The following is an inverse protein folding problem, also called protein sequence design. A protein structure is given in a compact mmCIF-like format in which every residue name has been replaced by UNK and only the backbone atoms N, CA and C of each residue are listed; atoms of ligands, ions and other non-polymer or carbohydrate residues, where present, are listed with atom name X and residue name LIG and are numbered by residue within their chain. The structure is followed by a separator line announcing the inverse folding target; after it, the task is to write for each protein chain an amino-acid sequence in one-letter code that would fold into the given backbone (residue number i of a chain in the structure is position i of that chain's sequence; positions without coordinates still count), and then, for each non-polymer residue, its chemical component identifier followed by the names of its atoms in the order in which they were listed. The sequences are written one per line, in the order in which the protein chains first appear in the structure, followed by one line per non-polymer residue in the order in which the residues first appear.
data_IF_277492889405
#
_entry.id   IF_277492889405
#
_cell.length_a   1.000
_cell.length_b   1.000
_cell.length_c   1.000
_cell.angle_alpha   90.00
_cell.angle_beta   90.00
_cell.angle_gamma   90.00
#
_symmetry.space_group_name_H-M   'P 1'
#
loop_
_entity.id
_entity.type
_entity.pdbx_description
1 polymer ?
#
# COMPACT_ATOMS: atom_id res chain seq x y z
N UNK A 1 -19.64 8.01 -19.64
CA UNK A 1 -19.52 8.33 -17.99
C UNK A 1 -17.91 8.65 -18.22
N UNK A 2 -17.41 9.25 -17.34
CA UNK A 2 -16.51 10.04 -16.81
C UNK A 2 -15.38 8.38 -16.60
N UNK A 3 -14.37 8.62 -17.00
CA UNK A 3 -13.41 7.00 -16.75
C UNK A 3 -12.37 7.68 -15.57
N UNK A 4 -12.48 7.61 -14.64
CA UNK A 4 -11.74 8.02 -13.44
C UNK A 4 -10.14 7.02 -13.62
N UNK A 5 -9.12 7.73 -13.48
CA UNK A 5 -7.93 7.28 -13.78
C UNK A 5 -7.18 6.02 -12.43
N UNK A 6 -7.06 4.94 -13.02
CA UNK A 6 -6.11 4.36 -12.28
C UNK A 6 -4.54 4.96 -11.46
N UNK A 7 -4.87 5.02 -10.55
CA UNK A 7 -3.35 5.46 -9.90
C UNK A 7 -2.93 4.58 -9.09
N UNK A 8 -1.52 4.47 -9.68
CA UNK A 8 -0.91 2.90 -9.19
C UNK A 8 0.59 3.16 -7.96
N UNK A 9 0.97 2.74 -7.15
CA UNK A 9 2.32 2.45 -6.99
C UNK A 9 3.63 2.28 -7.16
N UNK A 10 4.56 3.65 -7.70
CA UNK A 10 5.67 2.78 -8.46
C UNK A 10 6.87 3.32 -7.56
N UNK A 11 7.03 1.78 -6.14
CA UNK A 11 8.17 2.02 -5.25
C UNK A 11 9.58 1.53 -5.65
N UNK A 12 9.59 1.13 -6.94
CA UNK A 12 10.79 0.28 -7.86
C UNK A 12 10.53 0.63 -9.43
N UNK A 13 11.70 0.56 -9.71
CA UNK A 13 11.53 0.82 -10.90
C UNK A 13 11.14 -0.09 -12.02
N UNK A 14 11.04 -1.75 -11.66
CA UNK A 14 10.27 -2.56 -11.90
C UNK A 14 8.84 -2.45 -11.79
N UNK A 15 8.18 -2.10 -10.25
CA UNK A 15 7.31 -1.75 -9.94
C UNK A 15 6.58 -0.62 -11.53
N UNK A 16 7.08 0.31 -11.04
CA UNK A 16 6.61 1.94 -12.12
C UNK A 16 6.27 1.04 -13.32
N UNK A 17 7.29 0.73 -14.37
CA UNK A 17 7.31 0.07 -15.36
C UNK A 17 6.13 -0.79 -15.41
N UNK A 18 5.58 -1.91 -14.70
CA UNK A 18 5.24 -2.70 -14.64
C UNK A 18 3.62 -2.45 -14.24
N UNK A 19 3.44 -1.54 -13.21
CA UNK A 19 1.87 -1.03 -13.19
C UNK A 19 2.08 -0.05 -14.66
N UNK A 20 2.48 0.92 -14.97
CA UNK A 20 2.27 1.00 -16.05
C UNK A 20 1.64 0.25 -17.67
N UNK A 21 2.31 -0.87 -17.68
CA UNK A 21 2.29 -2.14 -18.91
C UNK A 21 1.03 -2.28 -18.24
N UNK A 22 0.75 -2.92 -16.91
CA UNK A 22 -1.18 -3.44 -16.74
C UNK A 22 -1.71 -2.42 -16.96
N UNK A 23 -1.68 -1.14 -17.23
CA UNK A 23 -2.39 -0.17 -17.82
C UNK A 23 -2.88 0.85 -16.17
N UNK A 24 -2.17 0.56 -15.53
CA UNK A 24 -2.19 2.33 -14.49
C UNK A 24 -2.37 3.30 -15.71
N UNK A 25 -3.12 4.35 -15.74
CA UNK A 25 -2.72 5.52 -16.15
C UNK A 25 -1.88 6.80 -15.33
N UNK A 26 -1.71 6.79 -14.49
CA UNK A 26 -1.04 7.58 -13.16
C UNK A 26 0.17 6.63 -12.39
N UNK A 27 1.25 6.70 -12.22
CA UNK A 27 2.59 6.33 -11.46
C UNK A 27 3.09 7.09 -10.36
N UNK A 28 2.42 6.76 -9.07
CA UNK A 28 3.36 7.65 -8.44
C UNK A 28 4.44 7.39 -7.59
N UNK A 29 5.07 7.76 -7.56
CA UNK A 29 7.24 7.15 -7.19
C UNK A 29 7.02 8.28 -5.70
N UNK A 30 8.33 7.65 -5.00
CA UNK A 30 8.61 8.46 -3.98
C UNK A 30 9.61 9.11 -4.24
N UNK A 31 9.91 10.50 -3.51
CA UNK A 31 11.03 11.29 -3.74
C UNK A 31 11.85 10.99 -2.64
N UNK A 32 13.35 10.83 -2.95
CA UNK A 32 14.55 10.79 -1.84
C UNK A 32 14.32 11.67 -0.74
N UNK A 33 14.54 11.56 0.37
CA UNK A 33 14.14 12.59 2.34
C UNK A 33 12.87 13.48 1.95
N UNK A 34 12.15 13.12 1.05
CA UNK A 34 10.73 13.95 1.00
C UNK A 34 9.89 13.69 0.91
N UNK A 35 9.79 11.79 0.79
CA UNK A 35 8.40 11.64 0.84
C UNK A 35 8.11 10.61 2.15
N UNK A 36 6.78 10.34 2.44
CA UNK A 36 6.26 9.25 3.29
C UNK A 36 6.90 7.57 2.51
N UNK A 37 7.10 6.85 3.58
CA UNK A 37 7.65 5.27 2.76
C UNK A 37 8.76 5.35 2.51
N UNK A 38 9.97 6.42 2.95
CA UNK A 38 11.56 6.38 2.70
C UNK A 38 11.76 4.79 2.81
N UNK A 39 12.15 4.20 3.65
CA UNK A 39 12.35 3.07 3.99
C UNK A 39 12.13 1.78 2.80
N UNK A 40 11.33 1.72 2.39
CA UNK A 40 10.57 1.26 1.23
C UNK A 40 10.84 1.69 -0.22
N UNK A 41 11.46 2.72 -0.09
CA UNK A 41 11.35 3.42 -1.55
C UNK A 41 12.63 2.59 -2.24
N UNK A 42 13.06 1.60 -3.20
CA UNK A 42 13.60 1.24 -3.87
C UNK A 42 14.93 2.34 -4.77
N UNK A 43 14.04 3.93 -5.06
CA UNK A 43 14.34 4.54 -6.02
C UNK A 43 15.13 5.76 -5.09
N UNK A 44 16.30 5.21 -4.20
CA UNK A 44 17.01 5.97 -3.79
C UNK A 44 17.91 7.47 -4.29
N UNK A 45 18.34 6.91 -6.24
CA UNK A 45 19.75 7.29 -6.73
C UNK A 45 18.76 8.16 -7.57
N UNK A 46 18.72 9.39 -7.59
CA UNK A 46 18.05 10.43 -8.63
C UNK A 46 17.95 10.19 -10.13
N UNK A 47 19.41 10.06 -10.21
CA UNK A 47 19.47 9.57 -11.49
C UNK A 47 18.69 8.01 -12.03
N UNK A 48 18.49 7.27 -11.20
CA UNK A 48 17.46 6.15 -10.93
C UNK A 48 15.83 6.27 -11.00
N UNK A 49 15.68 7.27 -10.54
CA UNK A 49 14.42 8.12 -10.21
C UNK A 49 14.37 8.54 -12.11
N UNK A 50 14.61 9.77 -12.24
CA UNK A 50 14.75 10.23 -13.60
C UNK A 50 14.80 8.95 -15.20
N UNK A 51 15.47 8.09 -15.04
CA UNK A 51 15.62 6.90 -15.66
C UNK A 51 13.77 6.44 -15.64
N UNK A 52 13.17 6.26 -14.51
CA UNK A 52 12.37 5.81 -14.25
C UNK A 52 11.12 6.73 -14.67
N UNK A 53 11.11 7.58 -14.27
CA UNK A 53 10.38 8.85 -15.11
C UNK A 53 10.19 8.02 -16.71
N UNK A 54 11.14 8.80 -16.80
CA UNK A 54 11.22 8.63 -18.61
C UNK A 54 10.52 6.61 -19.28
N UNK A 55 10.99 5.93 -18.30
CA UNK A 55 10.56 4.69 -19.13
C UNK A 55 8.56 4.75 -18.72
N UNK A 56 8.34 4.95 -17.90
CA UNK A 56 6.79 5.10 -17.34
C UNK A 56 6.54 5.83 -18.54
N UNK A 57 6.74 7.31 -18.88
CA UNK A 57 6.56 8.37 -20.08
C UNK A 57 6.39 7.24 -21.51
N UNK A 58 7.27 6.57 -21.34
CA UNK A 58 7.67 6.28 -23.15
C UNK A 58 6.04 5.05 -23.34
N UNK A 59 5.54 4.36 -22.15
CA UNK A 59 4.68 3.33 -21.92
C UNK A 59 3.26 4.06 -22.35
N UNK A 60 3.57 5.73 -22.26
CA UNK A 60 1.95 6.75 -22.17
C UNK A 60 1.68 7.00 -21.00
N UNK A 61 2.25 6.83 -19.51
CA UNK A 61 1.30 7.17 -18.30
C UNK A 61 2.17 7.97 -17.49
N UNK A 62 1.69 8.75 -17.09
CA UNK A 62 1.93 10.16 -16.16
C UNK A 62 2.58 9.50 -15.56
N UNK A 63 3.62 10.13 -14.60
CA UNK A 63 4.48 10.32 -13.35
C UNK A 63 3.96 11.48 -12.05
N UNK A 64 3.45 11.08 -11.06
CA UNK A 64 3.26 12.05 -9.79
C UNK A 64 4.63 11.41 -8.94
N UNK A 65 5.28 12.70 -8.34
CA UNK A 65 5.96 12.34 -7.31
C UNK A 65 5.92 12.70 -6.55
N UNK A 66 5.78 12.12 -4.87
CA UNK A 66 5.59 12.14 -3.60
C UNK A 66 6.80 13.37 -2.76
N UNK A 67 6.47 14.14 -2.22
CA UNK A 67 7.20 14.96 -1.44
C UNK A 67 6.23 15.33 -0.52
N UNK A 68 5.91 14.29 0.23
CA UNK A 68 4.76 14.62 1.15
C UNK A 68 5.13 14.29 2.58
N UNK A 69 6.16 14.64 3.28
CA UNK A 69 6.57 14.33 4.52
C UNK A 69 5.64 15.64 5.15
N UNK A 70 5.90 15.70 6.40
CA UNK A 70 5.45 17.15 6.90
C UNK A 70 7.11 17.44 7.56
N UNK A 71 7.77 18.05 6.96
CA UNK A 71 9.69 18.58 7.48
C UNK A 71 9.29 19.62 8.67
N UNK A 72 10.21 19.61 9.89
CA UNK A 72 10.76 20.55 10.58
C UNK A 72 11.58 21.85 10.12
N UNK A 73 11.81 22.45 10.72
CA UNK A 73 12.42 23.66 10.37
C UNK A 73 13.84 23.35 9.92
N UNK A 74 14.70 22.21 10.56
CA UNK A 74 15.67 21.93 10.00
C UNK A 74 15.57 21.06 8.52
N UNK A 75 14.37 20.85 8.19
CA UNK A 75 14.50 19.82 7.12
C UNK A 75 14.10 20.36 5.68
N UNK A 76 13.75 21.93 5.91
CA UNK A 76 13.02 22.45 4.97
C UNK A 76 14.33 23.13 4.13
N UNK A 77 15.35 23.42 4.30
CA UNK A 77 16.97 23.50 3.45
C UNK A 77 16.77 21.79 2.45
N UNK A 78 17.08 20.98 3.45
CA UNK A 78 17.29 19.48 2.21
C UNK A 78 15.84 19.96 1.45
N UNK A 79 14.51 19.82 1.91
CA UNK A 79 13.74 20.03 1.01
C UNK A 79 13.65 20.81 -0.14
N UNK A 80 14.31 22.22 -0.07
CA UNK A 80 14.38 22.87 -1.30
C UNK A 80 15.49 22.46 -2.17
N UNK A 81 16.60 22.34 -1.31
CA UNK A 81 17.72 21.18 -2.17
C UNK A 81 17.39 20.05 -3.22
N UNK A 82 16.01 19.30 -2.85
CA UNK A 82 15.82 18.10 -3.74
C UNK A 82 14.50 18.48 -4.47
N UNK A 83 13.65 19.67 -4.00
CA UNK A 83 12.65 19.99 -5.17
C UNK A 83 13.93 20.67 -6.53
N UNK A 84 14.87 21.47 -6.48
CA UNK A 84 15.80 22.01 -7.23
C UNK A 84 16.30 21.16 -8.31
N UNK A 85 16.57 19.43 -7.30
CA UNK A 85 17.14 18.37 -8.12
C UNK A 85 15.89 17.37 -8.92
N UNK A 86 14.44 17.92 -8.59
CA UNK A 86 13.38 17.06 -9.36
C UNK A 86 12.71 18.09 -10.14
N UNK A 87 12.91 19.23 -9.94
CA UNK A 87 11.82 20.30 -10.87
C UNK A 87 12.57 19.94 -12.48
N UNK A 88 13.62 19.60 -13.04
CA UNK A 88 14.14 18.69 -14.42
C UNK A 88 14.05 17.78 -14.58
N UNK A 89 12.92 16.70 -13.84
CA UNK A 89 12.19 15.29 -14.24
C UNK A 89 11.12 15.02 -14.91
N UNK A 90 11.15 16.13 -14.88
CA UNK A 90 9.25 15.69 -16.11
C UNK A 90 8.10 14.96 -15.37
N UNK A 91 8.19 15.61 -14.39
CA UNK A 91 6.84 14.71 -13.48
C UNK A 91 6.17 15.61 -13.93
N UNK A 92 4.85 14.98 -14.28
CA UNK A 92 3.51 15.88 -14.16
C UNK A 92 2.66 16.36 -12.83
N UNK A 93 2.98 15.89 -11.55
CA UNK A 93 2.35 16.54 -10.36
C UNK A 93 3.69 15.98 -9.38
N UNK A 94 3.32 16.80 -8.61
CA UNK A 94 3.80 16.53 -7.20
C UNK A 94 2.74 16.54 -6.06
N UNK A 95 2.60 15.60 -5.12
CA UNK A 95 1.97 15.14 -4.14
C UNK A 95 2.44 15.51 -3.21
N UNK A 96 1.85 16.59 -2.27
CA UNK A 96 2.34 17.42 -1.24
C UNK A 96 1.42 17.32 0.22
N UNK A 97 1.96 17.86 1.45
CA UNK A 97 1.39 17.86 2.24
C UNK A 97 1.37 18.92 3.22
N UNK A 98 2.19 19.81 3.04
CA UNK A 98 2.94 20.80 4.16
C UNK A 98 2.58 22.12 3.51
N UNK A 99 1.80 23.21 3.88
CA UNK A 99 1.60 24.34 3.32
C UNK A 99 2.84 25.23 3.67
N UNK A 100 4.02 25.02 4.18
CA UNK A 100 5.28 25.63 3.81
C UNK A 100 6.42 25.10 2.80
N UNK A 101 5.71 23.33 2.55
CA UNK A 101 6.53 22.98 1.68
C UNK A 101 5.66 23.33 0.21
N UNK A 102 4.32 24.06 0.24
CA UNK A 102 3.58 24.27 -0.91
C UNK A 102 4.13 25.93 -1.67
N UNK A 103 4.46 26.55 -0.51
CA UNK A 103 5.17 28.08 -0.84
C UNK A 103 6.21 27.65 -2.09
N UNK A 104 7.28 26.58 -1.29
CA UNK A 104 8.95 26.15 -1.96
C UNK A 104 8.39 25.38 -3.29
N UNK A 105 7.28 24.48 -3.03
CA UNK A 105 7.07 24.31 -4.84
C UNK A 105 5.89 24.90 -5.66
N UNK A 106 5.78 25.99 -5.54
CA UNK A 106 5.19 27.44 -6.55
C UNK A 106 6.43 27.83 -6.80
N UNK A 107 7.42 28.77 -5.78
CA UNK A 107 8.54 28.68 -5.94
C UNK A 107 9.50 27.91 -7.04
N UNK A 108 9.82 26.89 -7.10
CA UNK A 108 10.79 26.08 -7.90
C UNK A 108 10.17 25.52 -9.01
N UNK A 109 9.05 24.69 -9.11
CA UNK A 109 8.18 24.36 -9.94
C UNK A 109 6.80 24.94 -10.48
N UNK A 110 6.62 25.91 -10.82
CA UNK A 110 5.48 26.99 -10.90
C UNK A 110 4.53 26.48 -11.86
N UNK A 111 4.79 25.44 -12.85
CA UNK A 111 4.18 25.09 -13.80
C UNK A 111 3.47 23.51 -13.81
N UNK A 112 3.84 23.14 -12.71
CA UNK A 112 3.98 21.66 -12.35
C UNK A 112 2.62 21.43 -11.71
N UNK A 113 1.59 20.69 -11.71
CA UNK A 113 0.63 20.43 -11.14
C UNK A 113 0.82 19.43 -9.70
N UNK A 114 0.01 20.51 -8.66
CA UNK A 114 0.14 19.92 -7.05
C UNK A 114 -1.06 19.59 -6.95
N UNK A 115 -0.60 18.25 -6.04
CA UNK A 115 -2.05 17.93 -5.87
C UNK A 115 -1.59 17.30 -4.58
N UNK A 116 -2.85 17.53 -3.62
CA UNK A 116 -3.08 17.92 -2.18
C UNK A 116 -2.87 15.91 -1.49
N UNK A 117 -1.91 15.96 -0.69
CA UNK A 117 -1.62 14.04 -0.27
C UNK A 117 -3.08 13.91 0.74
N UNK A 118 -3.39 13.03 0.54
CA UNK A 118 -4.49 12.42 2.06
C UNK A 118 -3.60 12.80 3.38
N UNK A 119 -2.97 13.09 3.69
CA UNK A 119 -2.04 13.71 5.08
C UNK A 119 -2.54 14.82 5.45
N UNK A 120 -3.31 15.39 4.65
CA UNK A 120 -3.88 17.09 4.98
C UNK A 120 -5.06 16.36 5.62
N UNK A 121 -5.57 14.90 5.84
CA UNK A 121 -6.44 15.24 6.80
C UNK A 121 -8.27 15.91 5.67
N UNK A 122 -7.91 16.21 4.25
CA UNK A 122 -9.16 16.27 3.91
C UNK A 122 -10.52 16.17 3.89
N UNK A 123 -11.02 16.78 4.55
CA UNK A 123 -12.48 15.75 5.08
C UNK A 123 -14.22 16.75 4.29
N UNK A 124 -13.97 17.97 3.76
CA UNK A 124 -15.18 18.54 3.84
C UNK A 124 -14.86 19.78 2.94
N UNK A 125 -16.15 19.61 1.47
CA UNK A 125 -16.24 20.56 0.71
C UNK A 125 -15.12 22.25 0.53
N UNK A 126 -15.31 23.00 1.60
CA UNK A 126 -14.67 24.13 2.03
C UNK A 126 -13.51 23.64 2.62
N UNK A 127 -12.49 22.73 2.84
CA UNK A 127 -10.83 22.97 2.86
C UNK A 127 -10.89 22.17 1.43
N UNK A 128 -11.60 21.50 0.68
CA UNK A 128 -11.14 21.35 -0.68
C UNK A 128 -11.55 22.89 -2.13
N UNK A 129 -12.14 23.41 -1.27
CA UNK A 129 -12.50 24.64 -2.11
C UNK A 129 -11.33 25.62 -1.87
N UNK A 130 -10.70 26.00 -0.87
CA UNK A 130 -9.48 26.64 -0.26
C UNK A 130 -8.44 26.28 -0.85
N UNK A 131 -8.08 24.55 -0.72
CA UNK A 131 -7.26 24.18 -1.61
C UNK A 131 -7.22 24.72 -3.26
N UNK A 132 -8.01 24.76 -3.97
CA UNK A 132 -8.83 24.92 -5.25
C UNK A 132 -8.11 26.20 -5.06
N UNK A 133 -8.88 27.37 -4.71
CA UNK A 133 -8.42 28.70 -4.77
C UNK A 133 -7.15 28.85 -4.93
N UNK A 134 -6.04 28.19 -4.15
CA UNK A 134 -4.74 28.11 -4.22
C UNK A 134 -4.08 27.82 -5.28
N UNK A 135 -4.60 26.96 -5.99
CA UNK A 135 -4.37 26.45 -7.35
C UNK A 135 -3.69 24.75 -7.32
N UNK A 136 -4.38 24.46 -6.46
CA UNK A 136 -4.02 22.77 -6.38
C UNK A 136 -4.84 22.05 -7.60
N UNK A 137 -4.44 21.42 -8.47
CA UNK A 137 -5.57 20.71 -8.89
C UNK A 137 -6.57 19.55 -8.74
N UNK A 138 -5.46 18.32 -7.57
CA UNK A 138 -6.25 17.72 -7.47
C UNK A 138 -5.83 17.23 -5.96
N UNK A 139 -6.67 16.71 -5.64
CA UNK A 139 -7.20 16.33 -3.94
C UNK A 139 -7.30 15.12 -3.50
N UNK A 140 -5.98 14.37 -2.81
CA UNK A 140 -6.55 13.24 -2.25
C UNK A 140 -7.40 12.98 -1.29
N UNK A 141 -9.00 12.78 -0.75
CA UNK A 141 -9.34 13.00 -0.11
C UNK A 141 -9.21 11.52 1.33
N UNK A 142 -9.14 12.24 2.53
CA UNK A 142 -8.85 11.54 3.50
C UNK A 142 -10.12 10.64 3.50
N UNK A 143 -9.43 9.11 4.06
CA UNK A 143 -10.18 7.74 4.21
C UNK A 143 -11.24 7.74 5.23
N UNK A 144 -11.85 8.43 5.33
CA UNK A 144 -13.07 8.75 7.08
C UNK A 144 -14.36 8.99 6.23
N UNK A 145 -14.09 9.40 4.89
CA UNK A 145 -15.11 9.91 4.45
C UNK A 145 -15.95 8.96 3.74
N UNK A 146 -17.54 9.08 3.92
CA UNK A 146 -18.15 7.95 3.38
C UNK A 146 -18.70 8.82 1.73
N UNK A 147 -19.48 8.10 1.01
CA UNK A 147 -19.35 8.01 -0.10
C UNK A 147 -20.51 9.20 -0.61
N UNK A 148 -21.50 9.69 0.45
CA UNK A 148 -22.26 10.65 0.38
C UNK A 148 -22.12 12.17 -0.02
N UNK A 149 -20.79 12.15 1.61
CA UNK A 149 -19.64 13.07 1.81
C UNK A 149 -18.65 13.67 0.61
N UNK A 150 -18.84 12.81 -0.40
CA UNK A 150 -17.38 12.89 -1.47
C UNK A 150 -18.44 13.18 -2.73
N UNK A 151 -19.88 12.76 -2.77
CA UNK A 151 -20.17 13.17 -3.53
C UNK A 151 -21.03 14.74 -3.45
N UNK A 152 -21.27 15.16 -2.38
CA UNK A 152 -21.36 16.61 -1.62
C UNK A 152 -20.52 17.72 -1.93
N UNK A 153 -18.91 16.83 -2.05
CA UNK A 153 -17.68 17.80 -2.10
C UNK A 153 -17.64 18.09 -3.79
N UNK A 154 -17.96 16.82 -4.40
CA UNK A 154 -17.84 16.80 -6.18
C UNK A 154 -18.97 17.76 -6.82
N UNK A 155 -19.94 18.29 -6.04
CA UNK A 155 -21.12 19.00 -6.62
C UNK A 155 -21.07 20.34 -5.76
N UNK A 156 -20.16 20.72 -5.14
CA UNK A 156 -19.77 21.88 -4.07
C UNK A 156 -18.54 22.52 -5.18
N UNK A 157 -17.87 21.37 -5.73
CA UNK A 157 -16.30 21.83 -5.84
C UNK A 157 -16.30 21.03 -7.31
N UNK A 158 -16.78 21.68 -8.28
CA UNK A 158 -16.97 20.36 -9.64
C UNK A 158 -15.47 20.49 -10.37
N UNK A 159 -14.95 21.97 -10.58
CA UNK A 159 -14.14 21.99 -11.29
C UNK A 159 -12.53 21.47 -10.74
N UNK A 160 -12.43 20.41 -9.34
CA UNK A 160 -11.26 19.94 -8.81
C UNK A 160 -11.27 18.72 -8.88
N UNK A 161 -10.14 18.33 -9.51
CA UNK A 161 -9.84 16.48 -9.26
C UNK A 161 -10.33 15.66 -7.83
N UNK A 162 -11.07 14.49 -7.65
CA UNK A 162 -10.82 14.36 -6.40
C UNK A 162 -10.03 12.72 -6.80
N UNK A 163 -9.00 12.58 -5.55
CA UNK A 163 -8.83 10.82 -6.04
C UNK A 163 -8.86 10.07 -4.60
N UNK A 164 -9.79 9.09 -4.31
CA UNK A 164 -10.23 8.07 -3.51
C UNK A 164 -8.75 7.19 -3.21
N UNK A 165 -8.80 6.45 -2.29
CA UNK A 165 -8.02 4.75 -1.73
C UNK A 165 -9.43 3.89 -2.27
N UNK A 166 -9.46 3.35 -2.98
CA UNK A 166 -10.02 2.08 -3.38
C UNK A 166 -9.43 0.10 -2.93
N UNK A 167 -7.54 0.76 -2.59
CA UNK A 167 -7.54 -0.84 -2.44
C UNK A 167 -6.60 -0.45 -1.29
N UNK A 168 -6.42 -1.51 -0.02
CA UNK A 168 -4.97 -0.90 0.54
C UNK A 168 -5.25 -0.95 1.73
N UNK A 169 -4.19 -0.68 2.65
CA UNK A 169 -4.21 -0.47 4.49
C UNK A 169 -5.16 0.80 5.03
N UNK A 170 -6.20 0.32 6.03
CA UNK A 170 -6.82 1.47 6.90
C UNK A 170 -5.84 1.69 7.70
N UNK A 171 -5.80 3.06 8.37
CA UNK A 171 -5.12 2.98 9.42
C UNK A 171 -6.12 3.39 10.61
N UNK A 172 -5.59 3.30 11.54
CA UNK A 172 -6.21 3.02 12.75
C UNK A 172 -6.37 4.55 13.44
N UNK A 173 -5.94 6.03 12.88
CA UNK A 173 -5.71 6.81 12.96
C UNK A 173 -6.07 7.72 11.70
N UNK A 174 -6.88 9.09 12.26
CA UNK A 174 -6.94 10.03 10.84
C UNK A 174 -6.01 9.89 10.11
N UNK A 175 -5.91 9.97 8.62
CA UNK A 175 -4.97 9.91 7.71
C UNK A 175 -4.61 11.37 7.98
N UNK A 176 -2.68 11.25 7.82
CA UNK A 176 -1.93 11.85 8.70
C UNK A 176 -1.50 12.42 10.18
N UNK A 177 -2.76 11.82 10.97
CA UNK A 177 -2.62 11.67 12.31
C UNK A 177 -1.88 10.81 13.31
N UNK A 178 -0.88 10.19 12.48
CA UNK A 178 -0.79 8.83 13.22
C UNK A 178 0.76 9.35 14.31
N UNK A 179 0.51 9.21 15.75
CA UNK A 179 1.71 9.19 16.66
C UNK A 179 1.88 7.75 17.11
N UNK A 180 1.74 6.90 16.25
CA UNK A 180 1.57 5.55 17.24
C UNK A 180 3.18 4.73 16.71
N UNK A 181 3.66 5.18 15.55
CA UNK A 181 5.17 4.65 15.45
C UNK A 181 6.23 5.35 16.28
N UNK A 182 6.21 6.72 17.00
CA UNK A 182 6.55 7.61 17.40
C UNK A 182 6.69 7.06 18.92
N UNK A 183 5.51 6.90 19.63
CA UNK A 183 5.54 5.88 20.50
C UNK A 183 6.17 4.53 21.42
N UNK A 184 5.70 4.04 19.86
CA UNK A 184 5.84 2.26 20.41
C UNK A 184 7.52 2.24 19.49
N UNK A 185 8.27 2.77 19.12
CA UNK A 185 9.10 2.65 18.59
C UNK A 185 10.26 3.53 18.14
N UNK A 186 10.04 4.86 18.47
CA UNK A 186 11.21 6.29 18.29
C UNK A 186 10.75 6.19 16.90
N UNK A 187 9.69 5.93 15.53
CA UNK A 187 9.40 5.90 14.08
C UNK A 187 8.43 6.79 13.65
N UNK A 188 8.62 8.02 13.28
CA UNK A 188 8.03 8.68 13.12
C UNK A 188 7.14 8.76 11.82
N UNK A 189 5.92 8.12 11.68
CA UNK A 189 5.19 7.90 10.63
C UNK A 189 4.83 8.90 9.41
N UNK A 190 5.23 10.38 10.20
CA UNK A 190 4.77 11.31 9.09
C UNK A 190 5.80 12.61 8.77
N UNK A 191 6.88 11.17 9.08
CA UNK A 191 8.85 11.26 8.32
C UNK A 191 9.20 10.44 7.68
N UNK A 192 7.71 9.85 7.20
CA UNK A 192 8.45 8.13 6.49
C UNK A 192 9.16 7.33 6.43
N UNK A 193 8.85 7.15 8.20
CA UNK A 193 9.64 5.96 9.14
C UNK A 193 8.67 4.75 9.59
N UNK A 194 7.20 4.90 9.17
CA UNK A 194 6.20 4.12 10.06
C UNK A 194 6.65 2.55 9.49
N UNK A 195 6.64 1.72 10.43
CA UNK A 195 6.76 0.19 10.77
C UNK A 195 5.62 -0.54 10.90
N UNK A 196 4.19 0.46 10.79
CA UNK A 196 3.01 -0.20 11.01
C UNK A 196 3.04 -1.09 12.60
N UNK A 197 3.82 -0.57 13.40
CA UNK A 197 3.31 -0.90 14.86
C UNK A 197 2.03 -0.73 15.31
N UNK A 198 0.90 -0.59 14.79
CA UNK A 198 -0.36 -1.13 14.46
C UNK A 198 -1.27 -2.67 14.52
N UNK A 199 -0.12 -3.32 13.39
CA UNK A 199 -0.35 -4.25 12.87
C UNK A 199 0.94 -5.32 13.86
N UNK A 200 1.76 -5.19 14.44
CA UNK A 200 2.66 -6.36 14.93
C UNK A 200 1.35 -7.33 16.23
N UNK A 201 2.26 -8.15 15.87
CA UNK A 201 1.61 -9.27 17.39
C UNK A 201 1.84 -8.81 18.37
N UNK A 202 1.01 -8.59 19.34
CA UNK A 202 1.52 -8.38 21.19
C UNK A 202 0.67 -9.07 22.01
N UNK A 203 1.75 -10.01 23.02
CA UNK A 203 1.48 -10.17 24.06
C UNK A 203 0.33 -9.30 24.89
N UNK A 204 -1.00 -9.94 25.30
CA UNK A 204 -1.17 -9.10 26.13
C UNK A 204 -1.14 -9.76 28.01
N UNK A 205 -0.74 -8.92 28.81
CA UNK A 205 -1.09 -9.25 30.02
C UNK A 205 -1.80 -8.21 30.85
N UNK A 206 -2.09 -9.14 31.60
CA UNK A 206 -2.97 -8.08 32.89
C UNK A 206 -2.55 -8.76 34.33
N UNK A 207 -2.44 -7.05 34.77
CA UNK A 207 -1.97 -7.27 36.04
C UNK A 207 -2.75 -6.66 37.11
N UNK A 208 -3.15 -7.57 38.47
CA UNK A 208 -4.00 -7.38 38.89
C UNK A 208 -3.58 -6.34 40.14
N UNK A 209 -3.97 -4.81 40.39
CA UNK A 209 -3.62 -3.93 41.03
C UNK A 209 -3.04 -4.02 42.43
N UNK A 210 -3.79 -5.21 43.20
CA UNK A 210 -3.42 -5.53 44.43
C UNK A 210 -2.27 -6.85 44.48
N UNK A 211 -1.61 -7.39 43.43
CA UNK A 211 -0.79 -8.45 43.60
C UNK A 211 0.13 -7.69 42.20
N UNK A 212 0.74 -6.97 42.76
CA UNK A 212 1.31 -5.87 41.38
C UNK A 212 2.98 -6.57 41.16
N UNK A 213 3.27 -6.71 39.77
CA UNK A 213 4.09 -8.00 39.43
C UNK A 213 3.66 -9.43 39.21
N UNK A 214 2.52 -9.40 39.29
CA UNK A 214 2.18 -10.99 38.93
C UNK A 214 1.54 -10.57 37.16
N UNK A 215 2.12 -11.19 36.43
CA UNK A 215 1.55 -10.45 35.63
C UNK A 215 0.62 -12.26 34.70
N UNK A 216 -0.76 -11.83 34.03
CA UNK A 216 -1.33 -13.32 33.36
C UNK A 216 -1.69 -12.78 31.74
N UNK A 217 -0.93 -13.63 31.30
CA UNK A 217 -0.89 -13.59 29.88
C UNK A 217 -2.46 -13.99 29.45
N UNK A 218 -2.39 -12.92 28.35
CA UNK A 218 -3.86 -13.13 27.75
C UNK A 218 -3.83 -14.16 26.79
N UNK A 219 -4.58 -15.41 26.84
CA UNK A 219 -4.43 -15.91 25.27
C UNK A 219 -5.63 -16.36 24.49
N UNK A 220 -5.59 -15.63 23.45
CA UNK A 220 -6.47 -15.45 22.19
C UNK A 220 -6.46 -16.85 21.45
N UNK A 221 -7.53 -17.80 21.15
CA UNK A 221 -6.85 -18.84 20.38
C UNK A 221 -5.58 -19.71 20.60
N UNK A 222 -5.58 -21.06 20.10
CA UNK A 222 -4.59 -21.81 20.17
C UNK A 222 -3.32 -21.58 19.21
N UNK A 223 -3.22 -20.83 18.76
CA UNK A 223 -1.84 -20.43 17.75
C UNK A 223 -1.64 -18.79 17.36
N UNK A 224 -2.33 -17.64 18.15
CA UNK A 224 -1.96 -16.28 17.70
C UNK A 224 -2.37 -15.38 19.24
N UNK A 225 -0.88 -14.46 18.90
CA UNK A 225 -1.20 -13.63 20.08
C UNK A 225 -2.60 -12.69 20.10
N UNK A 226 -2.59 -11.44 20.75
CA UNK A 226 -4.08 -10.51 20.90
C UNK A 226 -3.75 -9.56 19.54
N UNK A 227 -4.39 -9.36 18.88
CA UNK A 227 -4.56 -8.12 17.36
C UNK A 227 -5.08 -6.94 18.53
N UNK A 228 -4.30 -5.94 19.38
CA UNK A 228 -5.23 -5.19 19.67
C UNK A 228 -5.16 -4.32 18.76
N UNK A 229 -4.72 -3.73 17.55
CA UNK A 229 -5.21 -2.57 16.60
C UNK A 229 -5.17 -3.31 15.38
N UNK A 230 -5.15 -4.78 15.14
CA UNK A 230 -4.84 -4.63 13.62
C UNK A 230 -6.41 -3.92 12.85
N UNK A 231 -6.34 -3.01 11.90
CA UNK A 231 -6.92 -2.82 11.34
C UNK A 231 -7.23 -3.69 9.80
N UNK A 232 -8.64 -3.83 9.00
CA UNK A 232 -8.41 -4.61 7.87
C UNK A 232 -8.12 -3.84 6.73
N UNK A 233 -8.19 -4.96 5.58
CA UNK A 233 -7.57 -4.40 3.87
C UNK A 233 -8.55 -3.25 3.62
N UNK A 234 -8.72 -2.09 3.01
CA UNK A 234 -9.68 -1.59 2.21
C UNK A 234 -9.58 -2.37 0.69
N UNK A 235 -10.97 -3.10 0.23
CA UNK A 235 -11.00 -2.66 -1.05
C UNK A 235 -12.20 -2.74 -1.98
N UNK A 236 -12.75 -1.65 -2.47
CA UNK A 236 -14.09 -1.73 -2.90
C UNK A 236 -14.69 -2.03 -4.34
N UNK A 237 -13.61 -2.81 -4.55
CA UNK A 237 -14.01 -3.60 -5.84
C UNK A 237 -15.17 -4.01 -6.48
N UNK A 238 -16.01 -4.68 -5.31
CA UNK A 238 -17.28 -5.16 -5.24
C UNK A 238 -18.26 -3.97 -5.80
N UNK A 239 -17.63 -2.83 -5.43
CA UNK A 239 -18.57 -1.22 -5.13
C UNK A 239 -18.33 -0.51 -5.85
N UNK A 240 -17.63 -0.81 -6.96
CA UNK A 240 -16.89 0.36 -7.56
C UNK A 240 -17.64 0.93 -8.32
N UNK A 241 -18.75 0.64 -8.77
CA UNK A 241 -20.02 1.49 -9.56
C UNK A 241 -20.07 2.61 -8.97
N UNK A 242 -20.57 2.42 -7.73
CA UNK A 242 -20.86 3.49 -6.96
C UNK A 242 -20.38 4.53 -6.43
N UNK A 243 -18.55 4.37 -6.92
CA UNK A 243 -17.73 4.87 -6.12
C UNK A 243 -17.36 6.39 -7.61
N UNK A 244 -16.80 5.68 -9.05
CA UNK A 244 -16.66 6.08 -10.66
C UNK A 244 -17.34 6.72 -10.72
N UNK A 245 -18.82 7.89 -10.41
CA UNK A 245 -19.67 9.16 -11.01
C UNK A 245 -19.41 9.89 -10.19
N UNK A 246 -18.33 10.15 -8.71
CA UNK A 246 -18.08 11.16 -7.81
C UNK A 246 -16.64 11.49 -7.73
N UNK A 247 -15.48 10.44 -8.69
CA UNK A 247 -14.06 10.53 -8.81
C UNK A 247 -13.42 10.93 -9.79
N UNK A 248 -12.13 11.95 -9.99
CA UNK A 248 -11.43 11.64 -11.21
C UNK A 248 -10.20 10.62 -10.75
N UNK A 249 -10.16 10.02 -9.83
CA UNK A 249 -9.25 9.18 -9.65
C UNK A 249 -9.13 7.91 -8.84
N UNK A 250 -8.79 6.79 -9.06
CA UNK A 250 -8.66 5.26 -8.28
C UNK A 250 -7.36 5.18 -7.37
N UNK A 251 -6.75 5.48 -6.45
CA UNK A 251 -5.49 5.09 -5.95
C UNK A 251 -5.70 3.82 -5.13
N UNK A 252 -4.38 3.03 -5.67
CA UNK A 252 -3.90 1.80 -5.22
C UNK A 252 -2.74 2.12 -4.57
N UNK A 253 -3.22 1.28 -2.57
CA UNK A 253 -1.90 1.48 -2.13
C UNK A 253 -0.94 0.42 -1.63
N UNK A 254 0.21 0.98 -1.59
CA UNK A 254 1.13 0.05 -1.22
C UNK A 254 2.55 0.03 -2.11
N UNK A 255 3.25 0.76 -2.22
CA UNK A 255 4.90 1.14 -2.18
C UNK A 255 5.59 -0.25 -1.83
N UNK A 256 5.13 -0.47 -0.83
CA UNK A 256 6.03 -1.83 0.01
C UNK A 256 5.80 -3.23 -0.27
N UNK A 257 4.14 -3.35 -0.91
CA UNK A 257 4.27 -5.07 -1.54
C UNK A 257 4.96 -5.61 -2.09
N UNK A 258 4.97 -6.62 -2.94
CA UNK A 258 5.54 -7.03 -4.24
C UNK A 258 5.41 -6.11 -5.14
N UNK A 259 5.40 -6.48 -5.94
CA UNK A 259 5.64 -5.91 -7.23
C UNK A 259 4.46 -7.00 -8.27
N UNK A 260 4.02 -7.80 -8.18
CA UNK A 260 2.91 -8.66 -8.70
C UNK A 260 1.42 -7.80 -7.39
N UNK A 261 1.85 -7.86 -6.77
CA UNK A 261 0.82 -6.80 -5.57
C UNK A 261 0.18 -6.15 -6.70
N UNK A 262 1.03 -4.81 -7.17
CA UNK A 262 0.73 -4.21 -7.68
C UNK A 262 -0.38 -4.38 -9.12
N UNK A 263 0.80 -5.02 -10.19
CA UNK A 263 -0.32 -5.42 -11.21
C UNK A 263 -1.14 -6.07 -10.84
N UNK A 264 -1.41 -6.91 -10.33
CA UNK A 264 -2.66 -7.57 -9.72
C UNK A 264 -3.99 -6.71 -9.84
N UNK A 265 -3.32 -6.30 -8.88
CA UNK A 265 -4.44 -5.06 -8.22
C UNK A 265 -4.80 -3.98 -9.53
N UNK A 266 -3.62 -3.18 -9.96
CA UNK A 266 -4.28 -2.46 -11.45
C UNK A 266 -4.81 -3.39 -12.27
N UNK A 267 -4.57 -4.40 -13.12
CA UNK A 267 -5.14 -5.31 -13.73
C UNK A 267 -6.92 -5.74 -13.51
N UNK A 268 -7.12 -5.90 -12.18
CA UNK A 268 -8.37 -5.94 -11.22
C UNK A 268 -9.20 -5.17 -11.31
N UNK A 269 -8.64 -3.44 -11.26
CA UNK A 269 -9.27 -2.55 -10.90
C UNK A 269 -9.77 -1.77 -12.48
N UNK A 270 -8.60 -1.76 -12.89
CA UNK A 270 -8.93 -1.26 -14.72
C UNK A 270 -9.90 -2.28 -14.90
N UNK A 271 -9.95 -3.48 -15.27
CA UNK A 271 -10.77 -4.20 -16.02
C UNK A 271 -12.21 -3.76 -15.26
N UNK A 272 -12.33 -4.11 -14.18
CA UNK A 272 -13.89 -3.78 -13.23
C UNK A 272 -14.22 -2.39 -14.14
N UNK A 273 -13.42 -1.21 -13.46
CA UNK A 273 -13.43 -0.09 -14.07
C UNK A 273 -14.17 0.20 -15.34
N UNK A 274 -13.59 -0.52 -16.49
CA UNK A 274 -13.57 -0.57 -17.83
C UNK A 274 -14.97 -1.27 -18.46
N UNK A 275 -15.15 -2.47 -17.85
CA UNK A 275 -16.35 -3.48 -17.76
C UNK A 275 -17.69 -2.53 -17.94
N UNK A 276 -17.63 -1.73 -15.94
CA UNK A 276 -19.07 -1.47 -15.74
C UNK A 276 -18.72 0.21 -16.50
N UNK A 277 -18.26 0.69 -16.97
CA UNK A 277 -18.03 2.38 -17.95
C UNK A 277 -18.54 1.87 -19.66
N UNK A 278 -18.33 0.48 -20.13
CA UNK A 278 -18.61 0.36 -21.16
C UNK A 278 -19.83 -0.59 -21.46
N UNK A 279 -20.09 -0.77 -20.46
CA UNK A 279 -21.30 -2.08 -20.19
C UNK A 279 -21.27 -3.30 -20.61
N UNK A 280 -19.88 -3.62 -20.59
CA UNK A 280 -19.37 -4.96 -20.45
C UNK A 280 -19.38 -5.78 -19.64
N UNK A 281 -19.85 -7.34 -19.84
CA UNK A 281 -19.83 -8.34 -18.36
C UNK A 281 -18.39 -8.05 -17.71
N UNK A 282 -18.09 -8.64 -16.18
CA UNK A 282 -17.11 -8.04 -15.51
C UNK A 282 -16.41 -9.67 -15.30
N UNK A 283 -15.35 -9.89 -15.65
CA UNK A 283 -14.68 -11.16 -15.68
C UNK A 283 -14.68 -11.75 -14.36
N UNK A 284 -15.33 -12.90 -13.72
CA UNK A 284 -15.09 -12.93 -12.17
C UNK A 284 -13.47 -13.37 -11.96
N UNK A 285 -12.76 -14.05 -13.30
CA UNK A 285 -11.39 -14.64 -12.56
C UNK A 285 -10.52 -13.10 -12.46
N UNK A 286 -10.83 -12.00 -13.37
CA UNK A 286 -9.82 -11.04 -13.21
C UNK A 286 -10.53 -10.16 -12.04
N UNK A 287 -11.40 -10.08 -11.49
CA UNK A 287 -12.08 -9.63 -10.70
C UNK A 287 -11.60 -10.11 -9.20
N UNK A 288 -11.71 -11.21 -9.20
CA UNK A 288 -10.81 -12.13 -8.12
C UNK A 288 -9.56 -12.51 -7.76
N UNK A 289 -8.74 -11.51 -9.00
CA UNK A 289 -7.51 -11.47 -8.83
C UNK A 289 -7.12 -10.64 -7.04
N UNK A 290 -7.80 -10.10 -6.98
CA UNK A 290 -7.77 -9.24 -5.37
C UNK A 290 -7.72 -10.37 -3.88
N UNK A 291 -8.19 -11.14 -4.43
CA UNK A 291 -8.14 -12.13 -3.31
C UNK A 291 -7.27 -13.22 -3.40
N UNK A 292 -6.25 -13.23 -4.44
CA UNK A 292 -5.39 -13.80 -4.64
C UNK A 292 -4.15 -13.77 -4.00
N UNK A 293 -4.09 -12.23 -3.47
CA UNK A 293 -2.74 -11.73 -2.97
C UNK A 293 -2.73 -12.09 -1.54
N UNK A 294 -2.14 -12.31 -0.39
CA UNK A 294 -1.96 -12.30 0.58
C UNK A 294 -2.81 -11.18 1.75
N UNK A 295 -3.73 -11.03 1.85
CA UNK A 295 -4.50 -9.48 2.62
C UNK A 295 -5.15 -9.84 4.14
N UNK A 296 -5.30 -8.66 4.44
CA UNK A 296 -6.56 -9.06 5.59
C UNK A 296 -7.85 -9.29 5.56
N UNK A 297 -8.93 -9.23 6.05
CA UNK A 297 -9.99 -9.91 5.81
C UNK A 297 -10.16 -8.20 4.92
N UNK A 298 -10.76 -7.77 4.22
CA UNK A 298 -11.34 -6.72 3.58
C UNK A 298 -12.61 -6.17 3.76
N UNK A 299 -12.81 -4.91 3.64
CA UNK A 299 -13.53 -4.12 4.19
C UNK A 299 -13.71 -2.93 3.45
N UNK A 300 -14.42 -2.27 2.93
CA UNK A 300 -15.00 -1.38 1.36
C UNK A 300 -14.86 -0.20 2.09
N UNK A 301 -14.07 -0.06 3.53
CA UNK A 301 -14.08 0.92 4.81
C UNK A 301 -15.16 1.78 5.34
N UNK A 302 -14.58 3.05 5.41
CA UNK A 302 -15.93 4.57 6.00
C UNK A 302 -16.83 4.91 4.53
N UNK A 303 -15.80 4.73 3.29
CA UNK A 303 -16.91 4.87 2.23
C UNK A 303 -17.93 4.75 1.98
N UNK A 304 -18.56 3.14 2.58
CA UNK A 304 -20.16 3.00 2.69
C UNK A 304 -20.05 2.03 3.97
N UNK A 305 -19.44 2.42 5.30
CA UNK A 305 -19.42 2.59 6.62
C UNK A 305 -19.74 3.72 7.41
N UNK A 306 -20.28 4.40 7.48
CA UNK A 306 -20.39 5.61 8.55
C UNK A 306 -19.69 5.32 9.56
N UNK A 307 -18.87 6.56 10.63
CA UNK A 307 -18.34 6.52 11.77
C UNK A 307 -19.85 6.30 12.64
N UNK A 308 -20.35 5.60 13.62
CA UNK A 308 -21.80 5.48 14.05
C UNK A 308 -21.39 6.78 14.46
N UNK A 309 -22.57 7.82 13.76
CA UNK A 309 -23.11 8.37 14.62
C UNK A 309 -23.14 8.17 15.67
N UNK A 310 -22.67 9.44 17.24
CA UNK A 310 -22.71 8.92 18.35
C UNK A 310 -24.01 8.92 18.74
N UNK A 311 -24.75 8.15 19.45
CA UNK A 311 -26.32 7.97 19.87
C UNK A 311 -26.11 9.03 20.13
N UNK A 312 -27.65 9.71 20.15
CA UNK A 312 -27.82 11.06 20.09
C UNK A 312 -27.67 10.97 22.05
N UNK A 313 -26.66 11.83 22.20
CA UNK A 313 -26.34 11.58 23.83
C UNK A 313 -27.28 12.08 24.94
N UNK A 314 -28.62 12.16 24.80
CA UNK A 314 -29.67 12.32 25.80
C UNK A 314 -30.30 10.90 25.86
N UNK A 315 -30.29 9.58 25.52
CA UNK A 315 -30.40 8.57 26.33
C UNK A 315 -29.67 7.73 26.28
N UNK A 316 -28.31 7.69 26.21
CA UNK A 316 -26.93 6.57 26.96
C UNK A 316 -26.30 7.42 27.90
N UNK A 317 -26.74 8.19 28.39
CA UNK A 317 -26.09 8.91 29.61
C UNK A 317 -27.47 8.70 30.65
N UNK A 318 -28.17 7.83 30.79
CA UNK A 318 -28.88 7.74 32.00
C UNK A 318 -28.59 5.97 32.46
N UNK A 319 -27.99 5.71 32.37
CA UNK A 319 -27.04 4.14 32.92
C UNK A 319 -26.35 4.71 33.69
N UNK A 320 -26.65 4.70 35.02
CA UNK A 320 -25.99 5.24 36.53
C UNK A 320 -24.87 4.30 36.33
N UNK A 321 -23.36 5.20 35.54
CA UNK A 321 -22.34 3.92 36.28
C UNK A 321 -21.55 5.54 36.83
N UNK A 322 -21.43 4.97 37.96
CA UNK A 322 -20.68 5.95 38.85
C UNK A 322 -19.54 5.63 38.85
N UNK A 323 -18.61 7.06 37.83
CA UNK A 323 -17.65 7.23 37.42
C UNK A 323 -17.04 8.13 38.30
N UNK A 324 -16.81 7.87 39.33
CA UNK A 324 -15.57 8.51 40.70
C UNK A 324 -14.81 8.91 39.55
N UNK A 325 -14.69 10.31 38.61
CA UNK A 325 -13.73 10.64 37.93
C UNK A 325 -12.73 11.45 39.00
N UNK A 326 -11.73 11.14 39.73
CA UNK A 326 -11.04 11.37 40.63
C UNK A 326 -10.45 12.34 39.65
N UNK A 327 -10.34 13.49 39.72
CA UNK A 327 -8.95 14.69 38.86
C UNK A 327 -7.99 14.11 38.69
N UNK A 328 -7.71 14.58 37.50
CA UNK A 328 -6.11 14.16 36.54
C UNK A 328 -5.08 14.36 37.28
N UNK A 329 -5.22 15.52 38.09
CA UNK A 329 -4.15 15.71 39.17
C UNK A 329 -3.66 14.80 40.02
N UNK A 330 -4.94 13.93 40.69
CA UNK A 330 -4.53 12.62 41.45
C UNK A 330 -3.48 11.10 40.51
N UNK A 331 -4.01 11.29 39.32
CA UNK A 331 -4.22 10.50 38.27
C UNK A 331 -2.26 10.32 38.41
N UNK A 332 -1.52 11.45 38.36
CA UNK A 332 -0.22 11.69 38.04
C UNK A 332 0.80 11.59 38.73
N UNK A 333 0.37 11.78 40.52
CA UNK A 333 1.13 11.81 41.27
C UNK A 333 1.87 10.56 42.10
N UNK A 334 1.78 9.50 41.87
CA UNK A 334 2.04 8.27 41.35
C UNK A 334 3.23 7.81 41.01
N UNK A 335 4.13 8.78 41.35
CA UNK A 335 5.40 8.08 40.34
C UNK A 335 5.70 6.87 41.32
N UNK A 336 6.22 5.95 39.73
CA UNK A 336 6.62 4.95 40.04
C UNK A 336 8.33 4.97 41.35
N UNK A 337 8.43 4.74 41.57
CA UNK A 337 9.68 4.55 42.91
C UNK A 337 10.04 3.05 41.67
N UNK A 338 11.01 3.70 41.03
CA UNK A 338 11.93 2.59 40.25
C UNK A 338 12.88 1.98 41.50
N UNK A 339 12.72 1.08 41.76
CA UNK A 339 13.39 0.39 42.47
C UNK A 339 12.42 -0.97 42.39
N UNK A 340 13.21 -1.75 41.58
CA UNK A 340 13.57 -3.37 41.86
C UNK A 340 13.92 -4.11 40.18
N UNK A 341 15.04 -4.26 40.55
CA UNK A 341 15.51 -5.19 39.23
C UNK A 341 14.99 -6.25 39.54
N UNK A 342 13.98 -6.43 37.86
CA UNK A 342 13.47 -7.34 38.18
C UNK A 342 14.31 -8.21 36.11
N UNK A 343 15.30 -9.05 36.70
CA UNK A 343 15.78 -9.53 36.11
C UNK A 343 15.33 -10.52 35.08
N UNK A 344 14.02 -10.72 34.71
CA UNK A 344 13.22 -12.09 34.00
C UNK A 344 12.05 -11.60 32.99
N UNK A 345 12.59 -10.06 32.32
CA UNK A 345 11.64 -9.63 30.96
C UNK A 345 12.91 -10.10 29.84
N UNK A 346 12.31 -10.60 28.95
CA UNK A 346 12.40 -11.63 28.36
C UNK A 346 13.08 -10.18 27.46
N UNK A 347 14.46 -10.53 27.12
CA UNK A 347 15.32 -9.00 26.20
C UNK A 347 14.55 -9.13 24.68
N UNK A 348 14.60 -8.08 24.52
CA UNK A 348 14.02 -7.70 23.37
C UNK A 348 14.61 -7.63 22.35
N UNK A 349 15.45 -8.71 21.46
CA UNK A 349 15.97 -8.94 20.21
C UNK A 349 16.48 -7.72 19.48
N UNK A 350 18.06 -7.37 20.00
CA UNK A 350 18.03 -5.86 19.47
C UNK A 350 18.45 -6.18 17.46
N UNK A 351 17.98 -7.71 17.63
CA UNK A 351 18.63 -7.23 16.03
C UNK A 351 17.88 -7.04 14.64
N UNK A 352 17.23 -5.97 14.90
CA UNK A 352 16.23 -5.40 13.99
C UNK A 352 15.67 -6.01 13.05
N UNK A 353 15.97 -6.98 13.01
CA UNK A 353 14.70 -8.60 12.26
C UNK A 353 13.50 -8.08 12.54
N UNK A 354 13.12 -7.07 11.73
CA UNK A 354 11.07 -7.38 12.09
C UNK A 354 10.70 -8.90 11.16
N UNK A 355 10.94 -10.33 12.50
CA UNK A 355 10.09 -11.18 12.21
C UNK A 355 8.45 -10.69 11.66
N UNK A 356 8.14 -10.86 10.67
CA UNK A 356 6.73 -10.34 10.18
C UNK A 356 6.13 -11.53 10.90
N UNK A 357 5.72 -12.04 11.88
CA UNK A 357 5.30 -13.32 12.15
C UNK A 357 3.72 -12.72 12.29
N UNK A 358 2.70 -12.35 11.06
CA UNK A 358 1.44 -12.43 10.91
C UNK A 358 1.84 -14.22 10.14
N UNK A 359 1.21 -15.27 10.93
CA UNK A 359 1.00 -16.49 10.07
C UNK A 359 0.20 -15.78 8.79
N UNK A 360 0.98 -15.92 7.78
CA UNK A 360 0.55 -15.49 6.12
C UNK A 360 -0.71 -16.77 6.33
N UNK A 361 -1.51 -16.44 5.96
CA UNK A 361 -2.94 -17.36 5.33
C UNK A 361 -1.93 -17.90 4.27
N UNK A 362 -2.43 -19.26 3.92
CA UNK A 362 -2.02 -20.68 3.32
C UNK A 362 -1.78 -19.90 1.91
N UNK A 363 -2.08 -18.75 1.29
CA UNK A 363 -2.13 -17.67 0.12
C UNK A 363 -0.71 -17.01 -0.37
N UNK A 364 0.11 -17.29 0.83
CA UNK A 364 1.38 -17.22 0.27
C UNK A 364 2.21 -17.94 -0.81
N UNK A 365 1.62 -19.01 -0.89
CA UNK A 365 2.15 -20.10 -1.50
C UNK A 365 1.83 -20.38 -2.60
N UNK A 366 0.97 -19.20 -3.78
CA UNK A 366 0.17 -19.17 -4.80
C UNK A 366 1.22 -18.37 -6.15
N UNK A 367 2.19 -17.07 -5.57
CA UNK A 367 2.88 -17.01 -6.77
C UNK A 367 3.96 -18.22 -6.53
N UNK A 368 4.37 -18.06 -7.98
CA UNK A 368 5.78 -18.34 -8.28
C UNK A 368 7.15 -18.46 -9.08
N UNK A 369 6.34 -17.04 -9.66
CA UNK A 369 7.64 -16.31 -10.55
C UNK A 369 7.20 -15.16 -10.89
N UNK A 370 8.14 -14.39 -12.08
CA UNK A 370 8.01 -13.50 -12.58
C UNK A 370 9.29 -13.73 -13.70
N UNK A 371 9.12 -13.57 -15.01
CA UNK A 371 9.48 -13.61 -16.53
C UNK A 371 10.27 -12.55 -16.80
N UNK A 372 11.12 -12.71 -16.79
CA UNK A 372 12.35 -11.77 -17.16
C UNK A 372 12.48 -11.53 -18.36
N UNK A 373 13.24 -10.55 -18.67
CA UNK A 373 13.69 -10.49 -20.45
C UNK A 373 14.70 -11.09 -20.73
N UNK A 374 15.67 -11.66 -19.96
CA UNK A 374 16.81 -12.10 -20.01
C UNK A 374 16.55 -13.85 -20.41
N UNK A 375 16.85 -14.28 -21.75
CA UNK A 375 16.57 -14.92 -22.42
C UNK A 375 17.74 -16.31 -22.27
N UNK A 376 17.97 -17.66 -22.57
CA UNK A 376 18.68 -18.34 -22.70
C UNK A 376 18.10 -19.70 -23.90
N UNK A 377 19.02 -19.90 -25.02
CA UNK A 377 19.09 -20.71 -25.72
C UNK A 377 20.09 -22.07 -25.76
N UNK A 378 19.12 -23.58 -25.50
CA UNK A 378 19.29 -24.43 -24.92
C UNK A 378 18.12 -25.44 -25.81
N UNK A 379 19.07 -25.76 -26.68
CA UNK A 379 18.48 -27.30 -27.55
C UNK A 379 17.33 -26.72 -28.58
N UNK A 380 17.40 -25.76 -29.08
CA UNK A 380 16.69 -24.68 -29.70
C UNK A 380 15.35 -24.64 -29.17
N UNK A 381 15.60 -24.87 -28.41
CA UNK A 381 14.38 -24.07 -27.46
C UNK A 381 15.13 -22.84 -26.48
N UNK A 382 13.65 -21.73 -26.29
CA UNK A 382 13.90 -20.34 -25.65
C UNK A 382 13.79 -20.31 -24.45
N UNK A 383 14.32 -20.39 -23.48
CA UNK A 383 14.78 -20.16 -21.86
C UNK A 383 14.31 -18.84 -21.23
N UNK A 384 13.39 -18.39 -20.63
CA UNK A 384 13.22 -17.54 -19.69
C UNK A 384 13.90 -17.42 -18.35
N UNK A 385 14.43 -16.45 -18.22
CA UNK A 385 14.77 -15.97 -16.70
C UNK A 385 13.72 -15.83 -15.59
N UNK A 386 13.71 -16.68 -14.34
CA UNK A 386 12.67 -16.53 -13.34
C UNK A 386 13.75 -16.43 -12.19
N UNK A 387 13.03 -15.88 -11.01
CA UNK A 387 13.61 -16.19 -9.80
C UNK A 387 12.20 -16.88 -9.34
N UNK A 388 12.03 -18.04 -8.75
CA UNK A 388 11.21 -19.05 -8.13
C UNK A 388 10.59 -18.31 -6.65
N UNK A 389 9.67 -18.54 -6.08
CA UNK A 389 8.88 -17.81 -5.07
C UNK A 389 8.88 -19.62 -4.12
N UNK A 390 8.19 -20.03 -4.97
CA UNK A 390 7.90 -21.41 -4.62
C UNK A 390 8.65 -22.66 -5.04
N UNK A 391 8.75 -24.01 -4.86
CA UNK A 391 8.85 -24.96 -5.58
C UNK A 391 8.76 -25.14 -7.16
N UNK A 392 9.45 -25.22 -8.54
CA UNK A 392 8.88 -25.14 -9.60
C UNK A 392 10.05 -26.76 -9.91
N UNK A 393 9.31 -27.53 -10.97
CA UNK A 393 9.47 -28.83 -11.56
C UNK A 393 8.82 -28.95 -12.95
N UNK A 394 9.66 -29.60 -14.06
CA UNK A 394 9.19 -29.98 -14.58
C UNK A 394 7.71 -31.08 -14.77
N UNK A 395 6.60 -30.60 -15.59
CA UNK A 395 5.42 -31.01 -15.32
C UNK A 395 4.69 -30.34 -14.12
N UNK A 396 4.79 -29.28 -14.09
CA UNK A 396 3.77 -28.21 -13.02
C UNK A 396 2.98 -27.49 -13.72
N UNK A 397 1.79 -27.45 -13.56
CA UNK A 397 0.51 -26.95 -14.06
C UNK A 397 0.97 -25.31 -13.44
N UNK A 398 0.94 -24.30 -14.08
CA UNK A 398 0.33 -22.37 -13.40
C UNK A 398 -0.36 -22.37 -14.29
N UNK A 399 -0.71 -20.92 -14.40
CA UNK A 399 -1.61 -20.11 -14.52
C UNK A 399 -0.33 -18.60 -15.03
N UNK A 400 -0.64 -18.09 -15.72
CA UNK A 400 -0.26 -17.12 -16.59
C UNK A 400 -0.78 -16.03 -16.25
N UNK A 401 -0.50 -14.61 -16.41
CA UNK A 401 -1.05 -13.79 -16.48
C UNK A 401 -0.13 -12.19 -17.37
N UNK A 402 -0.41 -12.26 -18.12
CA UNK A 402 -0.54 -10.37 -18.71
C UNK A 402 -1.26 -9.21 -19.13
N UNK A 403 -0.68 -8.21 -19.95
CA UNK A 403 -1.95 -7.05 -19.53
C UNK A 403 -2.99 -7.85 -20.51
N UNK A 404 -2.71 -8.26 -21.11
CA UNK A 404 -3.83 -8.58 -22.59
C UNK A 404 -4.24 -9.87 -22.37
N UNK A 405 -3.40 -10.81 -21.84
CA UNK A 405 -3.93 -12.20 -21.77
C UNK A 405 -3.81 -13.26 -20.38
N UNK A 406 -4.38 -13.83 -19.97
CA UNK A 406 -4.37 -15.24 -18.83
C UNK A 406 -5.02 -16.38 -19.19
N UNK A 407 -3.96 -17.30 -18.86
CA UNK A 407 -4.48 -19.35 -18.94
C UNK A 407 -3.61 -20.14 -18.14
N UNK A 408 -3.34 -20.90 -18.81
CA UNK A 408 -2.71 -21.92 -18.11
C UNK A 408 -1.77 -22.38 -18.95
N UNK A 409 -0.56 -23.11 -18.20
CA UNK A 409 0.85 -23.65 -18.89
C UNK A 409 1.25 -24.42 -18.47
N UNK A 410 2.40 -25.19 -18.60
CA UNK A 410 3.17 -26.41 -18.30
C UNK A 410 4.56 -26.14 -18.35
N UNK A 411 5.44 -26.23 -16.81
CA UNK A 411 6.60 -25.82 -17.11
C UNK A 411 7.48 -27.09 -17.84
N UNK A 412 7.89 -27.13 -19.03
CA UNK A 412 8.75 -28.27 -19.88
C UNK A 412 10.09 -28.35 -19.31
N UNK A 413 11.13 -27.41 -18.76
CA UNK A 413 12.19 -27.56 -18.52
C UNK A 413 12.65 -26.51 -17.81
N UNK A 414 13.86 -27.18 -17.04
CA UNK A 414 14.58 -25.75 -15.86
C UNK A 414 16.03 -25.95 -16.12
N UNK A 415 16.42 -24.74 -16.52
CA UNK A 415 17.90 -24.66 -16.24
C UNK A 415 18.67 -24.09 -15.28
N UNK A 416 19.76 -23.82 -14.80
CA UNK A 416 20.52 -23.18 -14.20
C UNK A 416 21.34 -21.82 -14.99
N UNK A 417 22.05 -21.21 -14.13
CA UNK A 417 22.81 -19.91 -14.89
C UNK A 417 24.04 -20.67 -15.66
N UNK A 418 24.20 -21.86 -15.54
CA UNK A 418 24.99 -22.21 -16.21
C UNK A 418 24.69 -23.42 -17.44
N UNK A 419 23.28 -23.71 -17.86
CA UNK A 419 22.30 -24.14 -18.74
C UNK A 419 22.49 -25.54 -18.35
N UNK A 420 22.70 -25.91 -17.31
CA UNK A 420 22.36 -27.58 -16.92
C UNK A 420 21.04 -27.85 -16.27
N UNK A 421 20.40 -28.83 -16.60
CA UNK A 421 19.20 -29.08 -16.38
C UNK A 421 18.65 -29.54 -15.03
N UNK A 422 17.84 -29.08 -14.66
CA UNK A 422 17.58 -28.97 -12.98
C UNK A 422 16.11 -29.93 -12.97
N UNK A 423 16.26 -30.47 -12.06
CA UNK A 423 14.95 -31.23 -11.91
C UNK A 423 13.80 -30.63 -11.09
N UNK A 424 14.17 -29.59 -10.18
CA UNK A 424 13.20 -28.46 -9.51
C UNK A 424 14.44 -27.36 -8.94
N UNK A 425 13.23 -25.97 -8.54
CA UNK A 425 13.96 -24.95 -8.35
C UNK A 425 13.08 -23.97 -7.19
N UNK A 426 13.69 -23.66 -6.52
CA UNK A 426 12.97 -22.88 -5.74
C UNK A 426 13.39 -21.62 -4.88
N UNK A 427 13.02 -20.93 -4.09
CA UNK A 427 13.26 -19.48 -3.47
C UNK A 427 14.58 -19.62 -3.18
N UNK A 428 15.69 -20.69 -2.70
CA UNK A 428 17.20 -21.04 -2.73
C UNK A 428 17.44 -20.85 -3.96
N UNK A 429 17.17 -21.31 -4.84
CA UNK A 429 17.63 -21.27 -6.52
C UNK A 429 17.40 -20.14 -7.06
N UNK A 430 17.78 -19.22 -7.12
CA UNK A 430 17.58 -17.99 -7.87
C UNK A 430 17.96 -17.47 -9.20
N UNK A 431 17.81 -17.14 -10.22
CA UNK A 431 17.89 -17.06 -11.15
C UNK A 431 17.96 -18.43 -12.14
N UNK A 432 17.37 -18.95 -12.16
CA UNK A 432 16.87 -20.15 -13.28
C UNK A 432 15.99 -19.67 -14.23
N UNK A 433 16.58 -20.43 -15.87
CA UNK A 433 15.95 -20.25 -16.84
C UNK A 433 14.41 -21.63 -16.93
N UNK A 434 13.32 -20.91 -17.50
CA UNK A 434 12.52 -21.91 -17.82
C UNK A 434 11.82 -22.16 -19.41
N UNK A 435 11.62 -23.08 -19.40
CA UNK A 435 10.41 -23.13 -20.90
C UNK A 435 9.52 -23.93 -20.03
N UNK A 436 8.32 -23.85 -21.34
CA UNK A 436 6.89 -24.16 -21.29
C UNK A 436 6.20 -24.75 -22.22
N UNK A 437 5.28 -25.00 -22.09
CA UNK A 437 4.46 -25.45 -23.64
C UNK A 437 3.50 -24.48 -23.89
N UNK A 438 3.55 -23.49 -23.43
CA UNK A 438 2.92 -21.87 -23.75
C UNK A 438 4.18 -20.93 -23.90
N UNK A 439 4.08 -20.12 -25.64
CA UNK A 439 5.22 -19.07 -25.83
C UNK A 439 5.24 -18.22 -24.79
N UNK A 440 6.43 -18.17 -23.87
CA UNK A 440 6.27 -16.98 -22.62
C UNK A 440 6.96 -16.00 -23.37
N UNK A 441 6.20 -14.96 -22.47
CA UNK A 441 6.64 -13.19 -22.75
C UNK A 441 7.24 -12.95 -21.11
N UNK A 442 8.33 -11.32 -21.97
CA UNK A 442 8.96 -11.16 -20.63
C UNK A 442 7.79 -10.40 -19.89
N UNK A 443 7.70 -10.48 -18.59
CA UNK A 443 6.51 -9.46 -17.79
C UNK A 443 5.36 -10.55 -17.41
N UNK A 444 5.10 -11.67 -17.94
CA UNK A 444 4.39 -12.87 -17.72
C UNK A 444 4.66 -13.10 -15.91
N UNK A 445 3.53 -13.37 -15.00
CA UNK A 445 3.40 -13.40 -13.76
C UNK A 445 2.90 -15.22 -13.57
N UNK A 446 3.59 -15.93 -13.35
CA UNK A 446 3.02 -17.38 -13.34
C UNK A 446 2.71 -17.58 -11.72
N UNK A 447 1.41 -18.19 -11.50
CA UNK A 447 0.50 -18.54 -10.34
C UNK A 447 0.00 -19.59 -10.17
N UNK A 448 -0.66 -20.17 -8.73
CA UNK A 448 -1.48 -20.92 -8.60
C UNK A 448 -2.79 -20.27 -8.18
N UNK A 449 -4.18 -21.03 -8.72
CA UNK A 449 -5.63 -19.90 -8.02
C UNK A 449 -5.64 -20.66 -6.93
N UNK A 450 -5.41 -19.94 -5.70
CA UNK A 450 -6.24 -20.93 -4.48
C UNK A 450 -6.77 -21.99 -4.50
N UNK A 451 -8.00 -21.93 -4.84
CA UNK A 451 -9.07 -22.71 -5.53
C UNK A 451 -8.71 -23.78 -5.89
N UNK A 452 -7.31 -24.06 -6.26
CA UNK A 452 -6.66 -25.14 -7.09
C UNK A 452 -5.35 -25.41 -6.42
N UNK A 453 -5.00 -24.70 -5.11
CA UNK A 453 -4.43 -25.29 -4.35
C UNK A 453 -4.10 -26.03 -3.59
N UNK A 454 -5.11 -26.76 -3.03
CA UNK A 454 -6.00 -28.01 -2.32
C UNK A 454 -5.88 -29.06 -2.74
N UNK A 455 -4.92 -29.52 -3.74
CA UNK A 455 -5.24 -30.93 -4.42
C UNK A 455 -3.81 -31.48 -4.00
#
# INVERSE_FOLDING_TARGET
MHRPMIVAPGGSHNKAITAARFGAEEVYMGVPFTSLRMRSNKLWDFSKLKKTVDAVHELGSKVFLTMNIFPRNVDIKIFEAVVEKVSDMGADAIIFSDPGTFHVLKKYMPNTHLHLSTQTTTMNYSAVQFWYDMGVKRVVLARELHIDEIREIKEKVPDIELEVFVQGAMCMTYSGRCLLGDYMGGRPGNKGECNHACRFNYNVYLEEPRRPGKFFQLEQGEDWGSFIMSSKDLSVINRLAEVLPYVDALKIEWRSKSEFYVWWMVKAYKHVRDAIIDGTPIDPEIQNLVNVIPHREYWDGFLFNKLKDYPDREEELTTDIPVEMKPVSERWNNEPTATTENTDLPQLAQDGTTTQATPWPLFARNYYGFVSEETLEYNGKKYFKTSPKETIRPGIQLRYLTPDSYGKLTITGILDEKGRELEKADCNTPNVYITTDYPLVWGEILYVNPSEAVQ
#
